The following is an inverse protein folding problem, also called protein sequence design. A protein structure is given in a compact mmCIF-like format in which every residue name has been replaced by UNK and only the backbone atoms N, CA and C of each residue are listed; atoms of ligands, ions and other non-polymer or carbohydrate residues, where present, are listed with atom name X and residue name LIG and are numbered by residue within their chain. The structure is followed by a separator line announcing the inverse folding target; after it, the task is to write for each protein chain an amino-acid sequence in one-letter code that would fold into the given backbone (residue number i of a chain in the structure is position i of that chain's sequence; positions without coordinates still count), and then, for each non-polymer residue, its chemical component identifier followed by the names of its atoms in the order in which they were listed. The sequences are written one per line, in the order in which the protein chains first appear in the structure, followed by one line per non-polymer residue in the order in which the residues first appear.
data_IF_592420553713
#
_entry.id   IF_592420553713
#
_cell.length_a   1.000
_cell.length_b   1.000
_cell.length_c   1.000
_cell.angle_alpha   90.00
_cell.angle_beta   90.00
_cell.angle_gamma   90.00
#
_symmetry.space_group_name_H-M   'P 1'
#
loop_
_entity.id
_entity.type
_entity.pdbx_description
1 polymer ?
#
# COMPACT_ATOMS: atom_id res chain seq x y z
N UNK A 1 0.43 30.77 16.37
CA UNK A 1 0.45 30.92 15.10
C UNK A 1 0.69 29.57 14.48
N UNK A 2 0.79 28.62 14.65
CA UNK A 2 1.71 27.51 14.25
C UNK A 2 0.51 26.37 13.70
N UNK A 3 -0.93 26.31 14.22
CA UNK A 3 -2.02 25.25 14.11
C UNK A 3 -2.57 25.03 12.52
N UNK A 4 -2.41 26.45 11.92
CA UNK A 4 -3.09 26.56 10.19
C UNK A 4 -2.01 25.48 9.34
N UNK A 5 -0.65 25.12 9.80
CA UNK A 5 0.56 24.90 8.55
C UNK A 5 0.73 23.65 8.66
N UNK A 6 0.51 22.90 10.24
CA UNK A 6 0.04 21.44 10.36
C UNK A 6 -1.04 20.84 10.09
N UNK A 7 -2.33 21.27 10.00
CA UNK A 7 -3.38 20.57 9.68
C UNK A 7 -3.91 20.43 8.61
N UNK A 8 -3.31 20.84 7.39
CA UNK A 8 -3.71 20.43 5.65
C UNK A 8 -2.79 19.41 5.76
N UNK A 9 -1.15 18.98 6.19
CA UNK A 9 -0.72 17.68 5.90
C UNK A 9 -1.33 16.80 6.80
N UNK A 10 -1.74 17.04 7.93
CA UNK A 10 -2.31 15.99 8.78
C UNK A 10 -3.33 15.22 8.13
N UNK A 11 -4.51 16.04 7.61
CA UNK A 11 -5.73 15.94 7.15
C UNK A 11 -5.55 14.88 5.69
N UNK A 12 -4.16 15.75 5.05
CA UNK A 12 -3.27 14.82 4.12
C UNK A 12 -3.62 13.25 3.67
N UNK A 13 -2.58 13.27 4.80
CA UNK A 13 -2.09 11.75 5.17
C UNK A 13 -3.40 11.05 5.38
N UNK A 14 -4.13 11.59 7.00
CA UNK A 14 -5.70 10.55 6.89
C UNK A 14 -6.17 10.24 5.43
N UNK A 15 -6.60 10.55 5.26
CA UNK A 15 -7.05 10.87 3.40
C UNK A 15 -6.39 9.98 2.58
N UNK A 16 -5.02 9.94 2.32
CA UNK A 16 -4.26 9.06 1.93
C UNK A 16 -3.91 7.86 2.40
N UNK A 17 -4.09 7.71 3.89
CA UNK A 17 -4.20 6.50 4.57
C UNK A 17 -5.58 5.71 4.21
N UNK A 18 -7.16 6.75 3.88
CA UNK A 18 -8.16 5.78 3.62
C UNK A 18 -7.88 5.22 2.54
N UNK A 19 -7.54 6.20 1.48
CA UNK A 19 -7.50 5.45 -0.03
C UNK A 19 -6.33 4.62 0.05
N UNK A 20 -5.15 4.48 0.70
CA UNK A 20 -4.64 3.19 0.86
C UNK A 20 -5.20 1.72 1.48
N UNK A 21 -5.86 1.82 2.40
CA UNK A 21 -6.93 1.05 3.02
C UNK A 21 -7.88 0.00 1.98
N UNK A 22 -8.69 1.18 1.00
CA UNK A 22 -9.22 0.72 0.84
C UNK A 22 -8.70 0.22 -0.91
N UNK A 23 -7.50 0.46 -1.51
CA UNK A 23 -6.89 0.04 -2.32
C UNK A 23 -6.44 -0.94 -2.10
N UNK A 24 -6.08 -1.35 -0.78
CA UNK A 24 -5.68 -2.76 -0.06
C UNK A 24 -6.34 -3.39 -0.17
N UNK A 25 -7.85 -3.24 0.12
CA UNK A 25 -9.38 -3.95 0.32
C UNK A 25 -9.78 -4.27 -1.07
N UNK A 26 -9.78 -3.84 -1.84
CA UNK A 26 -9.70 -3.89 -3.41
C UNK A 26 -9.00 -5.45 -3.84
N UNK A 27 -7.67 -5.13 -3.56
CA UNK A 27 -6.25 -6.03 -4.00
C UNK A 27 -7.04 -7.37 -3.39
N UNK A 28 -7.31 -7.51 -2.22
CA UNK A 28 -7.84 -8.73 -1.38
C UNK A 28 -9.14 -8.95 -1.54
N UNK A 29 -9.85 -8.48 -2.09
CA UNK A 29 -11.61 -8.49 -2.69
C UNK A 29 -10.84 -9.19 -4.44
N UNK A 30 -9.98 -8.96 -4.99
CA UNK A 30 -9.52 -9.90 -6.12
C UNK A 30 -9.34 -11.14 -5.41
N UNK A 31 -7.80 -11.11 -4.89
CA UNK A 31 -7.80 -12.52 -4.60
C UNK A 31 -9.09 -13.09 -3.83
N UNK A 32 -9.40 -13.03 -3.19
CA UNK A 32 -11.05 -14.00 -2.95
C UNK A 32 -11.78 -14.54 -4.16
N UNK A 33 -11.99 -13.43 -5.18
CA UNK A 33 -12.67 -13.70 -6.35
C UNK A 33 -11.86 -14.54 -7.32
N UNK A 34 -10.47 -14.26 -7.06
CA UNK A 34 -9.67 -15.42 -8.15
C UNK A 34 -9.27 -16.73 -7.32
N UNK A 35 -9.97 -16.87 -5.80
CA UNK A 35 -9.41 -17.94 -5.18
C UNK A 35 -8.13 -17.89 -4.70
N UNK A 36 -8.15 -18.10 -3.41
CA UNK A 36 -7.00 -17.86 -2.47
C UNK A 36 -6.05 -18.61 -2.90
N UNK A 37 -5.84 -19.86 -3.65
CA UNK A 37 -5.05 -20.59 -4.32
C UNK A 37 -4.52 -20.37 -5.70
N UNK A 38 -5.10 -19.39 -6.38
CA UNK A 38 -4.59 -18.70 -7.22
C UNK A 38 -3.13 -18.41 -7.24
N UNK A 39 -2.78 -17.61 -6.02
CA UNK A 39 -1.79 -17.08 -5.68
C UNK A 39 -0.99 -18.77 -5.24
N UNK A 40 0.81 -18.51 -5.12
CA UNK A 40 1.74 -19.25 -4.43
C UNK A 40 1.98 -19.07 -2.96
N UNK A 41 1.45 -20.46 -2.28
CA UNK A 41 1.40 -19.94 -0.89
C UNK A 41 2.38 -18.93 0.05
N UNK A 42 3.59 -18.85 -0.61
CA UNK A 42 4.38 -17.70 -0.07
C UNK A 42 4.03 -16.85 -0.45
N UNK A 43 3.10 -15.93 -1.90
CA UNK A 43 2.92 -14.96 -1.74
C UNK A 43 1.58 -14.39 -1.17
N UNK A 44 0.85 -15.19 -0.96
CA UNK A 44 -0.12 -15.07 0.12
C UNK A 44 -0.20 -14.98 1.18
N UNK A 45 1.27 -15.47 2.03
CA UNK A 45 1.33 -15.26 3.44
C UNK A 45 2.36 -14.52 3.47
N UNK A 46 2.64 -13.41 2.53
CA UNK A 46 3.60 -12.07 2.48
C UNK A 46 2.67 -11.15 2.43
N UNK A 47 1.50 -11.54 1.42
CA UNK A 47 0.78 -10.27 1.52
C UNK A 47 -0.10 -10.50 2.72
N UNK A 48 -0.32 -11.44 3.50
CA UNK A 48 -0.87 -11.38 4.95
C UNK A 48 0.03 -10.55 5.96
N UNK A 49 1.15 -10.56 6.16
CA UNK A 49 2.02 -10.03 6.37
C UNK A 49 2.15 -8.67 6.35
N UNK A 50 2.45 -8.65 5.11
CA UNK A 50 1.98 -7.13 4.16
C UNK A 50 0.35 -6.38 4.58
N UNK A 51 -0.53 -6.84 4.69
CA UNK A 51 -1.31 -6.45 5.43
C UNK A 51 -1.57 -6.25 6.70
N UNK A 52 -1.19 -6.74 7.80
CA UNK A 52 -0.69 -6.24 9.15
C UNK A 52 0.09 -4.70 9.40
N UNK A 53 0.81 -5.01 8.48
CA UNK A 53 1.60 -3.41 8.45
C UNK A 53 0.81 -2.46 7.82
N UNK A 54 -0.03 -2.46 6.73
CA UNK A 54 -0.90 -1.56 6.46
C UNK A 54 -1.73 -1.38 7.29
N UNK A 55 -2.60 -2.53 8.04
CA UNK A 55 -3.34 -1.76 8.68
C UNK A 55 -2.81 -0.98 10.08
N UNK A 56 -1.54 -1.81 10.59
CA UNK A 56 -0.92 -1.02 11.64
C UNK A 56 -0.77 0.73 11.36
N UNK A 57 -0.06 0.93 9.71
CA UNK A 57 0.07 2.18 9.56
C UNK A 57 -0.96 3.32 8.78
N UNK A 58 -1.87 2.23 8.88
CA UNK A 58 -3.31 3.42 8.82
C UNK A 58 -3.57 3.45 10.24
N UNK A 59 -3.67 2.82 11.29
CA UNK A 59 -4.34 3.24 12.31
C UNK A 59 -3.81 4.04 13.00
N UNK A 60 -2.19 4.28 12.99
CA UNK A 60 -1.44 5.27 12.93
C UNK A 60 -1.41 6.42 12.72
N UNK A 61 -1.88 6.40 11.30
CA UNK A 61 -2.29 7.97 10.40
C UNK A 61 -3.24 8.14 11.25
N UNK A 62 -4.57 8.03 11.36
CA UNK A 62 -5.85 7.87 11.72
C UNK A 62 -5.61 8.48 13.25
N UNK A 63 -5.16 7.41 13.95
CA UNK A 63 -4.95 8.23 15.21
C UNK A 63 -3.78 9.37 15.62
N UNK A 64 -3.54 10.14 14.44
CA UNK A 64 -2.74 10.92 14.57
C UNK A 64 -1.04 11.14 15.17
N UNK A 65 -0.88 9.46 15.08
CA UNK A 65 0.41 9.16 15.95
C UNK A 65 1.79 9.83 15.54
N UNK A 66 2.71 10.26 15.95
CA UNK A 66 4.15 11.04 15.68
C UNK A 66 4.53 10.06 14.79
N UNK A 67 4.72 8.53 15.08
CA UNK A 67 5.44 7.49 14.05
C UNK A 67 4.60 7.74 12.83
N UNK A 68 3.42 8.23 12.42
CA UNK A 68 2.53 8.05 11.35
C UNK A 68 3.18 8.37 9.80
N UNK A 69 3.99 9.48 9.81
CA UNK A 69 4.32 10.05 8.72
C UNK A 69 5.40 8.83 8.24
N UNK A 70 6.46 8.28 9.21
CA UNK A 70 7.44 7.42 9.07
C UNK A 70 6.90 6.15 8.51
N UNK A 71 5.76 5.93 9.14
CA UNK A 71 5.57 4.33 8.73
C UNK A 71 4.12 4.60 7.80
N UNK A 72 3.83 5.42 6.98
CA UNK A 72 3.28 5.97 5.60
C UNK A 72 3.97 5.72 4.34
N UNK A 73 5.42 6.41 4.56
CA UNK A 73 6.90 6.42 3.96
C UNK A 73 7.25 4.95 3.54
N UNK A 74 7.50 4.23 4.62
CA UNK A 74 7.72 2.97 4.76
C UNK A 74 6.81 2.01 3.96
N UNK A 75 5.88 1.57 4.63
CA UNK A 75 4.79 1.15 4.15
C UNK A 75 4.23 1.28 2.70
N UNK A 76 4.01 2.35 2.27
CA UNK A 76 3.29 2.81 1.05
C UNK A 76 4.24 2.41 0.01
N UNK A 77 5.46 2.98 -0.05
CA UNK A 77 6.63 2.65 -1.01
C UNK A 77 6.98 1.10 -0.92
N UNK A 78 7.28 0.69 0.10
CA UNK A 78 7.23 -0.77 0.64
C UNK A 78 6.13 -1.76 -0.01
N UNK A 79 5.03 -1.36 -0.09
CA UNK A 79 4.01 -2.33 -0.56
C UNK A 79 4.08 -1.63 -2.38
N UNK A 80 4.93 -0.42 -2.16
CA UNK A 80 4.42 -0.65 -4.20
C UNK A 80 5.59 -1.36 -4.52
N UNK A 81 6.48 -1.08 -4.23
CA UNK A 81 7.62 -2.40 -4.94
C UNK A 81 7.09 -3.80 -4.47
N UNK A 82 6.38 -4.03 -3.62
CA UNK A 82 6.05 -5.53 -3.43
C UNK A 82 5.39 -6.02 -4.31
N UNK A 83 4.05 -4.98 -4.58
CA UNK A 83 2.96 -5.84 -5.67
C UNK A 83 3.82 -5.50 -6.59
N UNK A 84 4.34 -4.18 -7.46
CA UNK A 84 5.00 -4.32 -9.03
C UNK A 84 5.86 -5.74 -8.89
N UNK A 85 7.02 -6.19 -8.10
CA UNK A 85 7.84 -7.50 -8.06
C UNK A 85 6.43 -8.58 -8.09
N UNK A 86 5.84 -8.52 -7.34
CA UNK A 86 4.93 -10.00 -7.38
C UNK A 86 3.45 -10.12 -8.58
N UNK A 87 3.21 -8.22 -9.02
CA UNK A 87 2.24 -9.05 -10.03
C UNK A 87 2.61 -8.19 -11.34
N UNK A 88 3.71 -7.38 -11.79
CA UNK A 88 3.94 -6.66 -12.79
C UNK A 88 5.30 -6.85 -13.53
N UNK A 89 5.76 -7.42 -12.94
CA UNK A 89 7.11 -7.90 -13.65
C UNK A 89 7.08 -9.77 -14.32
N UNK A 90 7.83 -10.20 -15.11
CA UNK A 90 7.62 -11.16 -15.30
C UNK A 90 8.24 -12.03 -14.19
N UNK A 91 7.81 -13.44 -14.56
CA UNK A 91 8.38 -14.42 -13.62
C UNK A 91 9.70 -14.39 -13.43
N UNK A 92 10.28 -14.54 -12.87
CA UNK A 92 11.69 -14.84 -12.52
C UNK A 92 11.91 -16.16 -11.48
N UNK A 93 11.15 -16.12 -10.37
CA UNK A 93 10.89 -17.28 -9.44
C UNK A 93 9.55 -17.10 -9.29
N UNK A 94 9.23 -18.27 -10.31
CA UNK A 94 7.15 -18.68 -9.69
C UNK A 94 6.71 -18.56 -8.47
N UNK A 95 7.96 -19.09 -7.34
CA UNK A 95 7.15 -19.59 -5.74
C UNK A 95 7.02 -18.23 -5.39
N UNK A 96 7.84 -16.68 -5.44
CA UNK A 96 7.49 -15.69 -4.76
C UNK A 96 6.52 -14.89 -5.84
N UNK A 97 6.21 -14.91 -6.94
CA UNK A 97 5.82 -13.81 -7.58
C UNK A 97 4.06 -14.72 -8.22
N UNK A 98 3.23 -13.76 -8.51
CA UNK A 98 2.06 -13.76 -8.79
C UNK A 98 2.00 -13.17 -10.00
N UNK A 99 2.61 -13.46 -11.00
CA UNK A 99 2.33 -12.04 -12.46
C UNK A 99 1.20 -12.28 -13.08
N UNK A 100 0.58 -11.00 -13.32
CA UNK A 100 -0.05 -10.85 -14.21
C UNK A 100 0.56 -10.71 -15.98
N UNK A 101 1.87 -11.10 -15.92
CA UNK A 101 2.66 -10.79 -17.26
C UNK A 101 2.90 -12.15 -17.96
N UNK A 102 3.40 -13.14 -16.66
CA UNK A 102 3.70 -14.43 -17.06
C UNK A 102 3.14 -15.68 -16.96
N UNK A 103 2.86 -16.33 -17.41
CA UNK A 103 1.79 -18.36 -16.65
C UNK A 103 2.56 -18.45 -15.38
N UNK A 104 1.47 -18.47 -14.72
CA UNK A 104 -0.18 -19.24 -15.42
C UNK A 104 -1.27 -18.19 -15.53
N UNK A 105 -1.14 -17.46 -14.86
CA UNK A 105 -1.83 -16.28 -14.62
C UNK A 105 -3.09 -16.56 -14.33
N UNK A 106 -3.72 -17.63 -13.14
CA UNK A 106 -4.97 -18.22 -13.29
C UNK A 106 -5.97 -16.52 -12.26
N UNK A 107 -7.12 -17.14 -13.23
CA UNK A 107 -8.04 -16.30 -13.11
C UNK A 107 -7.70 -14.40 -13.09
N UNK A 108 -6.55 -14.16 -13.65
CA UNK A 108 -6.58 -12.66 -13.88
C UNK A 108 -7.47 -11.99 -14.76
N UNK A 109 -8.40 -10.84 -14.49
CA UNK A 109 -9.12 -9.96 -15.55
C UNK A 109 -8.50 -8.89 -15.85
N UNK A 110 -9.12 -7.82 -16.17
CA UNK A 110 -8.91 -6.58 -16.29
C UNK A 110 -9.49 -5.92 -14.30
N UNK A 111 -10.16 -6.87 -13.50
CA UNK A 111 -10.05 -6.20 -12.07
C UNK A 111 -8.97 -6.73 -11.58
N UNK A 112 -8.23 -7.43 -11.52
CA UNK A 112 -6.75 -7.96 -11.24
C UNK A 112 -5.78 -7.04 -11.44
N UNK A 113 -6.22 -6.26 -12.70
CA UNK A 113 -4.86 -5.16 -13.22
C UNK A 113 -5.59 -4.04 -12.21
N UNK A 114 -7.17 -3.56 -12.38
CA UNK A 114 -7.59 -2.28 -11.35
C UNK A 114 -7.04 -2.33 -10.32
N UNK A 115 -7.01 -3.16 -9.31
CA UNK A 115 -6.75 -3.85 -8.07
C UNK A 115 -5.12 -3.40 -7.45
N UNK A 116 -4.26 -4.10 -8.71
CA UNK A 116 -2.93 -4.02 -8.17
C UNK A 116 -2.52 -2.33 -8.60
N UNK A 117 -2.89 -2.31 -9.41
CA UNK A 117 -2.57 -0.21 -9.63
C UNK A 117 -3.15 0.29 -8.47
N UNK A 118 -4.34 -0.15 -8.20
CA UNK A 118 -5.22 0.66 -7.12
C UNK A 118 -4.33 0.82 -6.01
N UNK A 119 -3.86 -0.53 -5.20
CA UNK A 119 -2.68 -0.75 -4.15
C UNK A 119 -1.43 -0.14 -4.37
N UNK A 120 -1.24 -0.48 -5.79
CA UNK A 120 0.23 0.16 -6.11
C UNK A 120 0.43 1.88 -6.13
N UNK A 121 -0.89 2.31 -6.53
CA UNK A 121 -1.09 4.17 -6.57
C UNK A 121 -1.31 4.53 -5.55
N UNK A 122 -1.98 3.83 -4.37
CA UNK A 122 -2.69 4.18 -3.29
C UNK A 122 -1.21 4.31 -2.08
N UNK A 123 -0.44 3.13 -1.96
CA UNK A 123 0.42 3.25 -1.65
C UNK A 123 1.15 4.61 -1.83
N UNK A 124 1.59 4.51 -3.36
CA UNK A 124 2.59 5.54 -3.75
C UNK A 124 1.93 7.28 -2.58
N UNK A 125 1.00 7.83 -2.93
CA UNK A 125 -0.09 8.55 -2.51
C UNK A 125 0.18 8.37 -0.64
N UNK A 126 -0.41 7.53 -0.19
CA UNK A 126 -0.03 7.56 1.37
C UNK A 126 1.68 7.98 1.49
N UNK A 127 2.87 7.42 0.95
CA UNK A 127 4.23 7.49 1.28
C UNK A 127 4.44 8.98 0.95
N UNK A 128 3.83 9.52 0.06
CA UNK A 128 4.07 11.07 -0.55
C UNK A 128 3.47 11.49 0.59
N UNK A 129 2.49 11.65 0.94
CA UNK A 129 1.46 12.24 2.21
C UNK A 129 2.66 12.06 3.31
N UNK A 130 3.40 11.07 3.50
CA UNK A 130 3.66 10.56 4.78
C UNK A 130 5.35 11.92 4.61
N UNK A 131 5.64 11.95 3.65
CA UNK A 131 7.12 12.97 3.32
C UNK A 131 6.26 14.09 3.34
N UNK A 132 5.26 15.13 2.97
CA UNK A 132 5.47 16.57 3.20
C UNK A 132 5.12 16.27 4.29
N UNK A 133 4.35 15.68 5.29
CA UNK A 133 4.10 15.72 6.61
C UNK A 133 5.51 15.72 7.51
N UNK A 134 6.15 14.98 7.02
CA UNK A 134 7.61 14.83 7.61
C UNK A 134 8.17 16.24 7.61
N UNK A 135 8.16 16.89 6.24
CA UNK A 135 9.00 18.05 6.22
C UNK A 135 8.15 19.01 6.93
N UNK A 136 6.70 19.32 7.24
CA UNK A 136 6.46 20.10 8.01
C UNK A 136 6.89 20.43 9.09
N UNK A 137 6.81 18.75 10.21
CA UNK A 137 7.11 18.76 11.39
C UNK A 137 8.69 19.54 11.68
N UNK A 138 9.46 19.27 10.62
CA UNK A 138 10.55 19.45 10.30
C UNK A 138 10.84 21.08 10.35
N UNK A 139 9.83 21.80 9.58
CA UNK A 139 9.87 23.36 9.23
C UNK A 139 9.65 23.82 10.54
N UNK A 140 8.67 23.38 11.62
CA UNK A 140 8.09 23.35 12.43
C UNK A 140 9.25 23.35 13.93
N UNK A 141 9.89 22.62 13.66
CA UNK A 141 10.60 22.41 14.90
C UNK A 141 12.01 23.10 14.96
N UNK A 142 12.75 23.49 13.76
CA UNK A 142 13.69 24.94 13.10
C UNK A 142 13.06 26.35 13.76
#
# INVERSE_FOLDING_TARGET
MTTELSQPAVRSLRWAAILFVGGWGVHVLDHLRRGMSASPHAIMIGGMIQGLFVVAAVVLALAQNQWAPRTAIVVGFGSAILFTYAHLLPSFWPAYQDSFVSGPRINVTWFSWLSAVAEIGTGIVFAVAGLRASRTVEEVAR
#
